data_IF_806963144699
#
_entry.id   IF_806963144699
#
_cell.length_a   1.000
_cell.length_b   1.000
_cell.length_c   1.000
_cell.angle_alpha   90.00
_cell.angle_beta   90.00
_cell.angle_gamma   90.00
#
_symmetry.space_group_name_H-M   'P 1'
#
loop_
_entity.id
_entity.type
_entity.pdbx_description
1 polymer ?
#
# COMPACT_ATOMS: atom_id res chain seq x y z
N UNK A 1 7.90 3.06 -4.48
CA UNK A 1 6.54 3.50 -4.51
C UNK A 1 6.58 4.57 -3.85
N UNK A 2 6.43 5.49 -4.55
CA UNK A 2 6.62 7.48 -4.27
C UNK A 2 5.01 7.64 -4.26
N UNK A 3 5.22 9.19 -3.55
CA UNK A 3 3.80 9.90 -4.03
C UNK A 3 2.45 9.17 -3.42
N UNK A 4 2.74 8.29 -1.95
CA UNK A 4 1.93 7.57 -1.51
C UNK A 4 0.93 8.54 -0.68
N UNK A 5 -0.43 8.69 -1.11
CA UNK A 5 -1.63 9.51 -0.57
C UNK A 5 -2.98 8.52 0.02
N UNK A 6 -3.35 8.84 0.89
CA UNK A 6 -4.23 8.69 1.02
C UNK A 6 -5.31 8.62 -0.26
N UNK A 7 -6.20 7.32 -0.38
CA UNK A 7 -7.49 7.11 -1.33
C UNK A 7 -8.66 6.86 -0.62
N UNK A 8 -9.81 7.98 -1.03
CA UNK A 8 -11.11 7.82 -0.49
C UNK A 8 -11.87 7.44 -1.77
N UNK A 9 -11.84 6.22 -2.04
CA UNK A 9 -13.13 5.01 -2.50
C UNK A 9 -14.20 5.48 -2.35
N UNK A 10 -15.13 5.65 -3.06
CA UNK A 10 -16.65 5.88 -3.18
C UNK A 10 -17.30 4.81 -2.66
N UNK A 11 -16.80 3.44 -2.73
CA UNK A 11 -17.34 2.37 -2.17
C UNK A 11 -17.14 2.59 -0.25
N UNK A 12 -16.72 2.90 0.39
CA UNK A 12 -17.00 3.37 1.76
C UNK A 12 -18.28 4.30 2.05
N UNK A 13 -18.47 5.49 0.83
CA UNK A 13 -20.24 5.93 0.81
C UNK A 13 -21.50 5.06 0.82
N UNK A 14 -20.92 4.52 -0.26
CA UNK A 14 -21.85 3.68 -1.10
C UNK A 14 -22.17 1.84 -0.63
N UNK A 15 -21.38 1.41 -0.17
CA UNK A 15 -21.61 -0.17 0.60
C UNK A 15 -21.78 0.44 2.20
N UNK A 16 -22.89 -0.29 2.83
CA UNK A 16 -23.14 -0.03 4.19
C UNK A 16 -22.34 -1.09 4.44
N UNK A 17 -21.70 -2.23 4.09
CA UNK A 17 -20.68 -3.02 4.75
C UNK A 17 -19.35 -1.92 5.53
N UNK A 18 -19.29 -0.72 4.97
CA UNK A 18 -18.21 -0.07 5.41
C UNK A 18 -18.48 1.13 6.40
N UNK A 19 -18.04 1.30 7.28
CA UNK A 19 -18.41 2.16 8.84
C UNK A 19 -17.03 2.80 8.89
N UNK A 20 -17.20 4.27 8.67
CA UNK A 20 -16.12 4.85 9.27
C UNK A 20 -15.50 4.86 10.59
N UNK A 21 -14.33 5.30 11.14
CA UNK A 21 -13.48 4.97 12.37
C UNK A 21 -12.92 6.14 12.28
N UNK A 22 -11.88 6.57 11.47
CA UNK A 22 -11.41 7.51 11.48
C UNK A 22 -11.13 8.00 9.50
N UNK A 23 -10.35 9.67 10.21
CA UNK A 23 -9.99 9.41 8.01
C UNK A 23 -8.84 8.80 7.63
N UNK A 24 -9.89 8.55 6.51
CA UNK A 24 -8.81 7.45 5.61
C UNK A 24 -9.30 6.04 6.06
N UNK A 25 -10.11 5.75 6.81
CA UNK A 25 -9.99 4.57 8.01
C UNK A 25 -10.99 4.25 8.07
N UNK A 26 -11.66 2.63 7.50
CA UNK A 26 -12.52 2.34 7.67
C UNK A 26 -13.04 0.73 8.71
N UNK A 27 -13.33 0.37 8.85
CA UNK A 27 -14.62 -1.18 9.73
C UNK A 27 -15.18 -1.58 8.44
N UNK A 28 -14.83 -2.98 7.72
CA UNK A 28 -15.33 -3.89 6.88
C UNK A 28 -15.76 -5.65 7.80
N UNK A 29 -16.45 -5.65 8.09
CA UNK A 29 -16.76 -7.00 9.00
C UNK A 29 -15.64 -6.99 10.13
N UNK A 30 -14.76 -7.48 10.39
CA UNK A 30 -13.79 -8.24 11.40
C UNK A 30 -12.10 -7.12 11.32
N UNK A 31 -12.20 -6.38 10.09
CA UNK A 31 -10.97 -5.91 9.39
C UNK A 31 -11.33 -4.11 9.46
N UNK A 32 -10.30 -3.75 9.93
CA UNK A 32 -9.90 -2.27 9.24
C UNK A 32 -9.21 -2.22 7.98
N UNK A 33 -9.69 -0.95 7.35
CA UNK A 33 -8.67 -0.95 6.06
C UNK A 33 -8.96 0.31 5.67
N UNK A 34 -7.97 0.49 5.03
CA UNK A 34 -7.35 1.75 3.96
C UNK A 34 -6.88 2.16 2.93
N UNK A 35 -7.33 2.69 2.15
CA UNK A 35 -6.83 2.58 0.78
C UNK A 35 -6.06 3.76 0.71
N UNK A 36 -5.04 3.17 -0.52
CA UNK A 36 -3.54 3.95 -0.83
C UNK A 36 -3.36 4.19 -2.24
N UNK A 37 -3.43 5.34 -2.80
CA UNK A 37 -2.57 5.75 -4.30
C UNK A 37 -1.24 5.58 -4.04
N UNK A 38 -0.79 5.30 -4.86
CA UNK A 38 1.17 5.73 -5.28
C UNK A 38 1.61 5.46 -6.77
N UNK A 39 2.68 5.74 -6.74
CA UNK A 39 3.32 5.47 -8.18
C UNK A 39 4.26 4.54 -8.27
N UNK A 40 4.83 3.87 -8.75
CA UNK A 40 6.08 2.46 -8.88
C UNK A 40 7.23 3.56 -9.58
N UNK A 41 8.51 2.92 -8.98
CA UNK A 41 9.38 3.31 -9.34
C UNK A 41 10.16 2.73 -9.96
N UNK A 42 10.33 2.40 -11.46
CA UNK A 42 11.34 1.43 -11.93
C UNK A 42 12.94 1.46 -11.63
N UNK A 43 13.35 2.27 -10.85
CA UNK A 43 14.32 2.61 -10.85
C UNK A 43 15.03 1.82 -9.55
N UNK A 44 14.23 1.60 -8.97
CA UNK A 44 13.90 0.36 -7.90
C UNK A 44 13.51 -0.76 -8.34
N UNK A 45 13.05 -1.18 -9.54
CA UNK A 45 13.21 -2.59 -10.45
C UNK A 45 11.63 -2.93 -9.69
N UNK A 46 10.51 -1.89 -9.62
CA UNK A 46 9.33 -1.76 -9.59
C UNK A 46 8.59 -2.03 -11.11
N UNK A 47 6.82 -1.77 -10.91
CA UNK A 47 6.61 -1.87 -12.46
C UNK A 47 6.29 -0.86 -12.77
N UNK A 48 6.27 -0.75 -14.31
CA UNK A 48 6.30 0.55 -15.31
C UNK A 48 4.76 1.44 -15.69
N UNK A 49 4.25 0.56 -15.06
CA UNK A 49 2.33 0.78 -14.95
C UNK A 49 1.63 -0.07 -13.51
N UNK A 50 0.04 0.83 -13.72
CA UNK A 50 -0.81 0.18 -12.57
C UNK A 50 -1.21 -1.41 -13.10
N UNK A 51 -1.28 -1.58 -14.27
CA UNK A 51 -1.65 -3.24 -14.87
C UNK A 51 -0.78 -4.55 -13.98
N UNK A 52 0.39 -4.19 -13.48
CA UNK A 52 1.32 -5.29 -13.08
C UNK A 52 2.09 -4.55 -11.63
N UNK A 53 1.59 -4.24 -10.37
CA UNK A 53 2.26 -3.73 -9.14
C UNK A 53 2.72 -4.61 -8.42
N UNK A 54 4.30 -4.49 -8.44
CA UNK A 54 5.51 -5.14 -8.17
C UNK A 54 5.16 -5.64 -6.61
N UNK A 55 5.81 -6.73 -6.44
CA UNK A 55 5.66 -7.74 -5.37
C UNK A 55 6.87 -7.04 -4.30
N UNK A 56 7.74 -6.18 -4.86
CA UNK A 56 8.41 -5.51 -3.98
C UNK A 56 8.61 -4.02 -4.49
N UNK A 57 7.94 -2.86 -3.71
CA UNK A 57 8.28 -3.23 -1.81
C UNK A 57 6.89 -3.54 -1.20
N UNK A 58 6.03 -4.17 -1.79
CA UNK A 58 4.54 -4.52 -1.59
C UNK A 58 4.85 -5.69 -0.53
N UNK A 59 5.40 -6.40 -0.63
CA UNK A 59 4.99 -7.74 0.09
C UNK A 59 5.62 -7.18 1.16
N UNK A 60 7.14 -6.64 1.69
CA UNK A 60 8.04 -5.93 2.77
C UNK A 60 7.06 -5.18 3.68
N UNK A 61 6.20 -4.39 2.77
CA UNK A 61 4.87 -3.55 3.46
C UNK A 61 4.08 -4.33 4.28
N UNK A 62 3.29 -5.45 3.18
CA UNK A 62 2.37 -5.98 4.15
C UNK A 62 2.96 -6.62 5.42
N UNK A 63 4.08 -7.50 5.04
CA UNK A 63 4.71 -7.79 6.42
C UNK A 63 5.15 -6.54 7.86
N UNK A 64 5.80 -6.02 7.17
CA UNK A 64 6.24 -4.95 8.52
C UNK A 64 4.95 -4.15 9.15
N UNK A 65 3.93 -3.91 8.34
CA UNK A 65 2.52 -3.53 8.71
C UNK A 65 1.86 -4.74 9.43
N UNK A 66 1.19 -6.31 9.27
CA UNK A 66 0.92 -6.77 9.48
C UNK A 66 -0.17 -6.84 8.99
N UNK A 67 -0.41 -6.23 7.78
CA UNK A 67 -1.37 -6.12 6.87
C UNK A 67 -1.61 -7.23 5.42
N UNK A 68 -2.92 -7.07 5.02
CA UNK A 68 -3.03 -7.94 3.76
C UNK A 68 -3.56 -7.05 2.98
N UNK A 69 -3.71 -7.63 1.58
CA UNK A 69 -4.70 -6.83 0.50
C UNK A 69 -6.15 -7.08 0.06
N UNK A 70 -7.25 -6.05 0.47
CA UNK A 70 -8.41 -6.51 0.80
C UNK A 70 -8.76 -6.29 -0.89
N UNK A 71 -8.60 -5.16 -1.58
CA UNK A 71 -8.81 -4.83 -2.92
C UNK A 71 -7.74 -4.28 -3.63
N UNK A 72 -7.51 -5.18 -5.04
CA UNK A 72 -6.42 -4.29 -5.76
C UNK A 72 -7.46 -3.36 -6.62
N UNK A 73 -8.50 -2.88 -6.57
CA UNK A 73 -8.71 -2.11 -7.96
C UNK A 73 -8.71 -2.16 -9.27
N UNK A 74 -8.89 -3.73 -9.64
CA UNK A 74 -8.70 -3.79 -11.06
C UNK A 74 -9.01 -3.31 -12.01
N UNK A 75 -10.13 -2.38 -11.85
CA UNK A 75 -10.85 -1.06 -12.30
C UNK A 75 -9.96 0.30 -12.84
N UNK A 76 -8.85 0.44 -12.00
CA UNK A 76 -8.68 1.82 -11.63
C UNK A 76 -6.90 1.46 -12.30
N UNK A 77 -6.60 -0.52 -11.88
CA UNK A 77 -5.33 -0.33 -11.89
C UNK A 77 -4.89 -1.10 -13.58
N UNK A 78 -5.00 -0.15 -14.65
CA UNK A 78 -4.51 -0.45 -15.70
C UNK A 78 -3.59 -0.41 -16.74
N UNK A 79 -3.16 -0.67 -17.60
CA UNK A 79 -1.78 -0.50 -18.43
C UNK A 79 -1.48 1.12 -19.03
N UNK A 80 -2.81 1.90 -19.19
CA UNK A 80 -2.69 3.30 -19.52
C UNK A 80 -2.66 4.48 -18.45
N UNK A 81 -2.62 3.83 -16.98
CA UNK A 81 -2.17 4.04 -15.59
C UNK A 81 -0.87 3.99 -14.87
N UNK A 82 -0.78 5.46 -14.44
CA UNK A 82 0.87 5.56 -13.68
C UNK A 82 0.67 5.58 -12.49
N UNK A 83 -0.79 5.88 -12.08
CA UNK A 83 -1.39 5.41 -10.33
C UNK A 83 -1.81 4.11 -10.43
N UNK A 84 -1.59 3.52 -8.72
CA UNK A 84 -1.95 2.38 -8.42
C UNK A 84 -2.63 2.68 -7.21
N UNK A 85 -3.56 1.53 -7.18
CA UNK A 85 -4.73 1.87 -6.21
C UNK A 85 -4.43 0.74 -5.56
N UNK A 86 -4.36 0.32 -3.75
CA UNK A 86 -4.60 -0.46 -3.05
C UNK A 86 -5.55 -0.47 -1.95
N UNK A 87 -6.32 -1.48 -1.58
CA UNK A 87 -6.94 -1.65 -0.19
C UNK A 87 -6.14 -2.50 0.46
N UNK A 88 -5.47 -1.99 1.92
CA UNK A 88 -4.92 -3.03 3.13
C UNK A 88 -6.06 -2.99 3.87
N UNK A 89 -5.49 -3.75 4.81
CA UNK A 89 -6.67 -4.64 5.70
C UNK A 89 -5.79 -5.04 6.97
N UNK A 90 -6.00 -5.16 7.93
CA UNK A 90 -5.93 -6.14 9.36
C UNK A 90 -6.96 -6.14 10.09
N UNK A 91 -6.69 -7.02 11.09
CA UNK A 91 -7.86 -7.75 11.98
C UNK A 91 -7.35 -6.54 13.24
N UNK A 92 -6.27 -5.67 13.34
CA UNK A 92 -5.79 -4.28 14.06
C UNK A 92 -6.29 -3.32 13.84
N UNK A 93 -6.95 -2.55 14.25
CA UNK A 93 -6.85 -0.75 13.84
C UNK A 93 -5.16 -0.41 14.07
N UNK A 94 -4.33 -0.73 14.86
CA UNK A 94 -2.92 -0.36 14.99
C UNK A 94 -1.93 -0.59 13.77
N UNK A 95 -2.04 -1.83 13.67
CA UNK A 95 -1.40 -2.07 11.97
C UNK A 95 -1.92 -0.67 10.78
N UNK A 96 -3.45 -0.57 10.97
CA UNK A 96 -3.64 0.22 9.90
C UNK A 96 -3.15 1.51 9.89
N UNK A 97 -2.79 2.21 11.14
CA UNK A 97 -2.84 3.55 11.73
C UNK A 97 -1.28 3.80 11.64
N UNK A 98 -0.27 2.72 11.75
CA UNK A 98 1.01 2.55 11.32
C UNK A 98 1.55 2.66 9.76
N UNK A 99 0.52 1.90 9.43
CA UNK A 99 0.94 1.32 7.42
C UNK A 99 0.90 2.84 7.14
N UNK A 100 -0.51 3.64 8.08
CA UNK A 100 -0.53 5.51 7.27
C UNK A 100 0.42 6.12 7.91
N UNK A 101 1.49 5.87 8.04
CA UNK A 101 2.55 6.78 8.57
C UNK A 101 3.41 6.84 7.47
N UNK A 102 3.43 5.76 6.32
CA UNK A 102 4.10 5.63 5.02
C UNK A 102 3.46 7.08 4.04
N UNK A 103 2.49 7.53 4.11
CA UNK A 103 1.59 8.25 3.28
C UNK A 103 2.67 9.71 3.55
N UNK A 104 3.12 10.34 2.05
CA UNK A 104 3.90 11.32 2.12
C UNK A 104 5.82 10.67 1.53
N UNK A 105 5.55 9.59 2.22
CA UNK A 105 6.87 9.27 2.08
C UNK A 105 7.37 8.29 0.64
N UNK A 106 8.45 7.84 0.20
CA UNK A 106 9.06 6.92 -0.53
C UNK A 106 9.21 5.85 0.17
N UNK A 107 8.88 4.77 -0.50
CA UNK A 107 9.20 3.37 -0.27
C UNK A 107 9.59 2.42 -1.11
N UNK A 108 10.75 1.98 -1.01
CA UNK A 108 11.07 0.90 -2.00
C UNK A 108 12.27 0.22 -1.12
N UNK A 109 12.55 -0.62 -1.88
CA UNK A 109 13.61 -1.70 -1.78
C UNK A 109 14.93 -1.16 -2.04
N UNK A 110 16.10 -1.51 -0.84
CA UNK A 110 17.42 -1.70 -1.59
C UNK A 110 18.36 -2.55 -1.17
N UNK A 111 19.64 -3.10 -2.22
CA UNK A 111 20.41 -3.77 -1.57
C UNK A 111 21.41 -3.31 -0.61
N UNK A 112 21.82 -3.58 0.57
CA UNK A 112 22.44 -3.13 1.64
C UNK A 112 23.42 -4.27 2.29
N UNK A 113 24.63 -3.64 2.38
CA UNK A 113 25.93 -4.56 2.67
C UNK A 113 26.09 -4.58 3.50
N UNK A 114 26.21 -5.88 4.61
CA UNK A 114 26.79 -6.10 5.74
C UNK A 114 27.64 -6.78 5.96
N UNK A 115 28.93 -6.09 5.90
CA UNK A 115 30.27 -7.22 5.61
C UNK A 115 30.24 -7.65 3.89
N UNK A 116 30.52 -8.60 4.34
CA UNK A 116 31.12 -9.56 3.01
C UNK A 116 29.41 -10.19 2.03
N UNK A 117 28.26 -9.79 2.96
CA UNK A 117 27.05 -10.09 2.75
C UNK A 117 26.02 -9.41 2.12
N UNK A 118 25.26 -9.53 1.09
CA UNK A 118 24.36 -8.37 0.80
C UNK A 118 23.23 -8.96 1.18
N UNK A 119 21.99 -8.00 1.60
CA UNK A 119 20.88 -7.67 2.13
C UNK A 119 19.87 -7.16 1.30
N UNK A 120 18.47 -7.10 1.58
CA UNK A 120 17.68 -6.57 0.85
C UNK A 120 16.59 -5.46 1.97
N UNK A 121 17.34 -4.18 2.14
CA UNK A 121 16.27 -3.74 2.94
C UNK A 121 14.94 -3.10 2.61
N UNK A 122 14.01 -2.91 3.60
CA UNK A 122 13.06 -1.88 2.92
C UNK A 122 12.98 -0.73 3.42
N UNK A 123 13.46 0.46 2.72
CA UNK A 123 13.97 1.84 3.18
C UNK A 123 12.40 2.50 3.34
N UNK A 124 12.08 3.23 4.41
CA UNK A 124 10.64 4.43 4.16
C UNK A 124 11.80 5.86 4.80
N UNK A 125 11.63 6.30 3.63
CA UNK A 125 12.24 7.91 3.49
C UNK A 125 11.17 9.23 3.42
#
# INVERSE_FOLDING_TARGET
MREIKSYDSTKYVNNSEYSKVEEGIYRNGSHYVTSLSFIQEPKHEEGLNASEISQFPLEDILEEYNCFISDYYDELNVEESVVCYLEFASTELEDIKNLREIIGKNVYNQEVKHGEQVYVDLIIS
#
